data_IF_889239321170
#
_entry.id   IF_889239321170
#
_cell.length_a   1.000
_cell.length_b   1.000
_cell.length_c   1.000
_cell.angle_alpha   90.00
_cell.angle_beta   90.00
_cell.angle_gamma   90.00
#
_symmetry.space_group_name_H-M   'P 1'
#
loop_
_entity.id
_entity.type
_entity.pdbx_description
1 polymer ?
#
# COMPACT_ATOMS: atom_id res chain seq x y z
N UNK A 1 11.89 35.43 14.53
CA UNK A 1 13.16 34.33 14.49
C UNK A 1 12.30 33.49 13.87
N UNK A 2 12.38 32.58 13.00
CA UNK A 2 11.81 31.80 12.62
C UNK A 2 11.91 30.37 12.81
N UNK A 3 11.01 29.73 13.51
CA UNK A 3 11.05 28.04 13.93
C UNK A 3 11.26 27.38 12.57
N UNK A 4 12.24 26.58 13.27
CA UNK A 4 12.84 25.83 12.09
C UNK A 4 12.53 24.50 11.59
N UNK A 5 11.14 24.18 10.87
CA UNK A 5 10.44 22.97 11.15
C UNK A 5 11.75 21.64 10.43
N UNK A 6 11.96 20.93 11.78
CA UNK A 6 12.48 19.78 11.63
C UNK A 6 11.75 18.87 10.44
N UNK A 7 12.10 17.95 9.66
CA UNK A 7 11.40 16.88 8.70
C UNK A 7 12.13 16.02 9.24
N UNK A 8 11.60 14.86 10.46
CA UNK A 8 12.14 13.45 10.39
C UNK A 8 11.68 12.32 9.27
N UNK A 9 12.87 11.93 8.43
CA UNK A 9 12.52 11.04 7.71
C UNK A 9 12.81 9.73 8.28
N UNK A 10 11.99 9.02 8.80
CA UNK A 10 12.21 7.63 8.48
C UNK A 10 11.96 6.65 7.72
N UNK A 11 12.72 6.07 6.75
CA UNK A 11 13.43 5.16 6.08
C UNK A 11 13.07 3.76 6.59
N UNK A 12 12.39 3.05 7.34
CA UNK A 12 12.12 2.43 8.66
C UNK A 12 11.82 1.04 7.79
N UNK A 13 13.25 0.17 6.71
CA UNK A 13 12.70 -0.99 6.30
C UNK A 13 14.71 -1.06 5.29
N UNK A 14 15.24 -0.30 5.47
CA UNK A 14 16.55 -0.02 4.44
C UNK A 14 17.34 0.03 5.02
N UNK A 15 18.15 0.43 6.11
CA UNK A 15 19.12 0.78 6.74
C UNK A 15 19.59 -0.45 7.61
N UNK A 16 19.23 -1.16 8.05
CA UNK A 16 19.49 -2.42 8.84
C UNK A 16 19.38 -4.09 7.79
N UNK A 17 18.69 -3.74 6.42
CA UNK A 17 19.20 -4.80 5.42
C UNK A 17 19.78 -4.18 4.69
N UNK A 18 20.73 -2.74 4.61
CA UNK A 18 21.48 -2.63 4.01
C UNK A 18 23.00 -2.44 4.71
N UNK A 19 22.97 -2.83 5.60
CA UNK A 19 24.28 -3.16 6.92
C UNK A 19 24.52 -4.44 6.89
N UNK A 20 23.73 -5.26 6.37
CA UNK A 20 24.03 -7.07 6.19
C UNK A 20 24.42 -6.89 4.78
N UNK A 21 23.52 -6.35 3.73
CA UNK A 21 24.09 -6.53 2.51
C UNK A 21 25.74 -6.56 2.27
N UNK A 22 26.10 -5.17 2.64
CA UNK A 22 27.18 -4.70 2.66
C UNK A 22 28.54 -5.14 3.21
N UNK A 23 28.25 -5.98 4.40
CA UNK A 23 29.09 -6.78 4.95
C UNK A 23 28.97 -8.36 4.22
N UNK A 24 28.17 -8.68 3.55
CA UNK A 24 28.41 -9.65 3.23
C UNK A 24 28.72 -9.94 1.51
N UNK A 25 28.75 -8.63 0.53
CA UNK A 25 29.37 -8.61 -0.15
C UNK A 25 31.17 -8.01 0.11
N UNK A 26 31.50 -7.05 0.77
CA UNK A 26 33.00 -7.00 1.41
C UNK A 26 33.38 -8.53 1.71
N UNK A 27 32.32 -9.65 1.80
CA UNK A 27 33.59 -11.00 2.49
C UNK A 27 33.41 -11.69 1.19
N UNK A 28 32.64 -11.69 0.10
CA UNK A 28 32.24 -12.34 -1.33
C UNK A 28 33.46 -11.79 -2.56
N UNK A 29 33.83 -10.30 -2.40
CA UNK A 29 34.53 -9.33 -3.24
C UNK A 29 36.20 -9.78 -3.17
N UNK A 30 36.80 -11.00 -2.20
CA UNK A 30 38.12 -11.18 -1.81
C UNK A 30 38.33 -12.43 -2.57
N UNK A 31 37.96 -13.26 -3.09
CA UNK A 31 37.77 -14.66 -3.12
C UNK A 31 37.52 -14.92 -4.96
N UNK A 32 37.28 -14.26 -5.40
CA UNK A 32 37.09 -14.68 -7.15
C UNK A 32 37.45 -13.48 -8.09
N UNK A 33 38.72 -13.16 -7.55
CA UNK A 33 39.78 -12.25 -9.03
C UNK A 33 40.55 -13.69 -10.17
N UNK A 34 40.44 -14.37 -10.86
CA UNK A 34 41.19 -14.83 -12.36
C UNK A 34 40.20 -14.42 -13.73
N UNK A 35 41.45 -14.07 -14.63
CA UNK A 35 40.14 -13.76 -16.03
C UNK A 35 40.39 -14.87 -16.86
N UNK A 36 39.23 -14.89 -17.65
CA UNK A 36 38.54 -15.85 -18.73
C UNK A 36 38.90 -14.86 -19.79
N UNK A 37 39.40 -15.65 -20.71
CA UNK A 37 39.84 -15.02 -21.80
C UNK A 37 38.29 -15.88 -23.24
N UNK A 38 38.49 -14.93 -23.86
CA UNK A 38 37.19 -15.38 -25.17
C UNK A 38 37.75 -16.37 -26.52
N UNK A 39 36.80 -17.14 -26.49
CA UNK A 39 36.22 -18.18 -27.78
C UNK A 39 34.94 -18.02 -27.64
N UNK A 40 34.49 -18.02 -28.91
CA UNK A 40 33.24 -18.02 -29.36
C UNK A 40 33.20 -19.32 -30.04
N UNK A 41 32.03 -20.32 -29.77
CA UNK A 41 31.64 -21.15 -30.74
C UNK A 41 29.90 -21.29 -30.38
N UNK A 42 29.33 -21.42 -31.33
CA UNK A 42 27.83 -22.05 -31.39
C UNK A 42 27.42 -23.29 -31.34
N UNK A 43 26.50 -23.72 -30.45
CA UNK A 43 25.85 -25.51 -30.58
C UNK A 43 24.60 -25.17 -30.01
N UNK A 44 23.52 -25.47 -31.19
CA UNK A 44 22.30 -25.70 -30.97
C UNK A 44 22.07 -26.95 -30.56
N UNK A 45 21.44 -27.23 -29.46
CA UNK A 45 20.97 -28.45 -29.37
C UNK A 45 19.55 -28.36 -28.70
N UNK A 46 18.78 -28.97 -29.78
CA UNK A 46 17.59 -29.47 -29.12
C UNK A 46 17.31 -30.41 -28.28
N UNK A 47 16.33 -30.03 -26.97
CA UNK A 47 16.02 -30.88 -26.21
C UNK A 47 14.69 -31.47 -26.55
N UNK A 48 14.14 -32.24 -26.23
CA UNK A 48 12.31 -32.97 -26.39
C UNK A 48 12.49 -33.26 -24.71
N UNK A 49 11.04 -32.17 -24.94
CA UNK A 49 10.22 -32.24 -23.76
C UNK A 49 9.79 -34.19 -22.99
N UNK A 50 9.46 -34.48 -21.96
CA UNK A 50 8.67 -35.23 -21.33
C UNK A 50 8.17 -34.73 -20.42
N UNK A 51 6.20 -35.22 -20.46
CA UNK A 51 5.81 -34.65 -19.81
C UNK A 51 5.33 -34.82 -18.05
N UNK A 52 5.15 -34.36 -17.18
CA UNK A 52 5.40 -34.71 -15.57
C UNK A 52 4.32 -34.79 -15.28
N UNK A 53 3.52 -36.06 -14.77
CA UNK A 53 2.63 -36.71 -14.62
C UNK A 53 2.14 -36.29 -13.08
N UNK A 54 0.71 -35.32 -13.06
CA UNK A 54 0.63 -35.29 -11.70
C UNK A 54 -0.63 -36.02 -10.99
N UNK A 55 -0.23 -36.75 -10.04
CA UNK A 55 -1.16 -37.71 -9.36
C UNK A 55 -2.72 -36.89 -8.98
N UNK A 56 -3.45 -37.69 -9.03
CA UNK A 56 -4.95 -37.37 -9.03
C UNK A 56 -5.50 -37.41 -7.80
N UNK A 57 -6.48 -36.75 -6.96
CA UNK A 57 -6.56 -36.96 -5.60
C UNK A 57 -8.02 -37.38 -5.51
N UNK A 58 -8.14 -38.23 -4.48
CA UNK A 58 -9.51 -39.55 -4.62
C UNK A 58 -10.38 -38.22 -3.78
N UNK A 59 -11.62 -38.48 -4.25
CA UNK A 59 -12.89 -38.17 -3.95
C UNK A 59 -13.40 -39.30 -2.70
N UNK A 60 -14.08 -38.81 -1.51
CA UNK A 60 -14.80 -39.38 -0.88
C UNK A 60 -15.97 -38.01 -0.59
N UNK A 61 -17.07 -39.25 -0.74
CA UNK A 61 -18.47 -38.31 -0.99
C UNK A 61 -18.76 -39.19 0.72
N UNK A 62 -19.98 -37.74 0.71
CA UNK A 62 -20.88 -38.07 1.84
C UNK A 62 -21.26 -37.89 3.29
N UNK A 63 -21.77 -37.46 3.89
CA UNK A 63 -22.92 -37.06 4.68
C UNK A 63 -23.98 -36.00 5.44
N UNK A 64 -24.74 -35.93 4.81
CA UNK A 64 -26.04 -34.84 5.54
C UNK A 64 -26.45 -34.81 6.93
N UNK A 65 -26.66 -34.01 7.42
CA UNK A 65 -27.05 -33.89 9.24
C UNK A 65 -28.00 -32.65 8.70
N UNK A 66 -28.74 -32.37 8.77
CA UNK A 66 -30.04 -31.29 9.37
C UNK A 66 -29.95 -31.23 11.32
N UNK A 67 -29.74 -30.60 11.31
CA UNK A 67 -30.98 -30.30 12.71
C UNK A 67 -30.71 -28.92 12.78
N UNK A 68 -32.81 -28.15 12.86
CA UNK A 68 -33.04 -27.10 13.28
C UNK A 68 -33.56 -27.10 14.49
N UNK A 69 -33.16 -26.16 15.05
CA UNK A 69 -33.61 -25.51 16.63
C UNK A 69 -33.97 -24.18 16.47
N UNK A 70 -35.12 -24.34 16.60
CA UNK A 70 -35.99 -22.23 16.93
C UNK A 70 -35.64 -22.38 18.83
N UNK A 71 -35.59 -21.36 19.20
CA UNK A 71 -37.13 -20.29 19.86
C UNK A 71 -35.61 -18.99 20.11
N UNK A 72 -36.39 -17.87 20.28
CA UNK A 72 -37.30 -16.79 20.99
C UNK A 72 -36.47 -16.66 22.66
N UNK A 73 -36.55 -15.31 22.70
CA UNK A 73 -37.22 -14.72 23.67
C UNK A 73 -36.65 -13.17 23.67
N UNK A 74 -37.64 -12.43 23.68
CA UNK A 74 -37.87 -10.64 23.57
C UNK A 74 -37.24 -10.24 25.17
N UNK A 75 -36.91 -8.72 25.56
CA UNK A 75 -37.25 -8.37 26.12
C UNK A 75 -35.82 -7.93 27.47
N UNK A 76 -35.18 -6.98 27.53
CA UNK A 76 -35.80 -5.77 28.55
C UNK A 76 -35.36 -4.30 28.33
N UNK A 77 -36.00 -3.55 28.17
CA UNK A 77 -35.16 -1.68 28.17
C UNK A 77 -35.43 -1.64 29.32
N UNK A 78 -34.14 -0.72 29.90
CA UNK A 78 -34.21 -0.25 31.26
C UNK A 78 -33.21 0.82 31.22
N UNK A 79 -33.98 2.31 31.14
CA UNK A 79 -33.23 3.49 30.86
C UNK A 79 -32.94 3.68 32.70
N UNK A 80 -31.51 4.43 33.28
CA UNK A 80 -31.69 5.34 34.09
C UNK A 80 -30.62 6.16 33.59
N UNK A 81 -30.95 7.31 33.77
CA UNK A 81 -30.65 8.65 33.35
C UNK A 81 -29.69 9.09 34.80
N UNK A 82 -28.76 10.22 34.85
CA UNK A 82 -28.26 11.15 36.02
C UNK A 82 -27.00 10.75 36.43
N UNK A 83 -26.05 11.53 36.04
CA UNK A 83 -25.28 11.66 36.83
C UNK A 83 -23.69 12.52 35.89
N UNK A 84 -24.28 14.45 35.59
CA UNK A 84 -23.37 15.37 35.62
C UNK A 84 -22.38 15.12 36.83
N UNK A 85 -21.15 15.13 36.22
CA UNK A 85 -19.75 14.94 36.75
C UNK A 85 -18.70 16.02 35.78
N UNK A 86 -18.67 17.51 36.33
CA UNK A 86 -17.72 18.16 35.77
C UNK A 86 -16.25 18.13 36.31
N UNK A 87 -15.83 17.29 34.81
CA UNK A 87 -14.09 17.34 35.61
C UNK A 87 -13.64 18.25 34.24
N UNK A 88 -13.43 19.52 34.16
CA UNK A 88 -12.50 20.66 33.67
C UNK A 88 -11.01 20.07 33.93
N UNK A 89 -10.94 18.90 33.07
CA UNK A 89 -9.48 18.36 33.13
C UNK A 89 -9.00 20.22 32.23
N UNK A 90 -8.01 20.49 32.60
CA UNK A 90 -7.33 21.47 32.24
C UNK A 90 -7.13 21.32 30.53
N UNK A 91 -7.13 21.59 29.91
CA UNK A 91 -5.92 21.79 28.59
C UNK A 91 -4.90 22.20 28.44
N UNK A 92 -3.84 21.63 29.33
CA UNK A 92 -2.43 22.16 28.63
C UNK A 92 -2.19 22.77 27.45
N UNK A 93 -2.42 23.67 27.26
CA UNK A 93 -1.51 24.54 26.01
C UNK A 93 0.20 23.99 25.71
N UNK A 94 0.35 22.74 25.75
CA UNK A 94 1.75 22.40 25.16
C UNK A 94 1.64 23.31 23.63
N UNK A 95 2.21 24.52 23.72
CA UNK A 95 2.60 25.06 22.67
C UNK A 95 3.60 23.70 21.69
N UNK A 96 2.93 23.28 20.91
CA UNK A 96 3.80 21.79 20.34
C UNK A 96 5.21 22.91 19.28
N UNK A 97 6.32 21.91 19.38
CA UNK A 97 7.76 23.15 18.58
C UNK A 97 7.29 23.61 17.39
N UNK A 98 6.47 23.17 16.96
CA UNK A 98 6.24 23.68 15.51
C UNK A 98 6.31 22.72 14.61
N UNK A 99 6.72 21.33 15.35
CA UNK A 99 6.61 20.56 14.01
C UNK A 99 6.04 19.68 13.48
N UNK A 100 6.09 18.58 12.52
CA UNK A 100 5.42 18.03 11.53
C UNK A 100 6.18 16.65 11.35
N UNK A 101 5.50 15.67 11.63
CA UNK A 101 6.10 14.24 11.72
C UNK A 101 5.32 13.32 10.74
N UNK A 102 5.80 13.55 9.31
CA UNK A 102 5.56 12.33 8.19
C UNK A 102 6.11 11.11 8.34
N UNK A 103 5.62 9.94 8.11
CA UNK A 103 6.02 8.66 7.84
C UNK A 103 5.60 8.53 6.94
N UNK A 104 7.06 7.63 6.20
CA UNK A 104 6.65 7.00 4.77
C UNK A 104 6.94 5.89 4.55
N UNK A 105 6.22 4.69 4.26
CA UNK A 105 6.38 3.33 3.97
C UNK A 105 6.43 2.91 3.19
N UNK A 106 7.11 1.88 2.35
CA UNK A 106 6.80 1.12 0.90
C UNK A 106 5.55 0.34 1.04
N UNK A 107 5.98 -1.08 0.23
CA UNK A 107 4.96 -1.44 -0.35
C UNK A 107 3.74 -2.49 0.99
N UNK A 108 2.74 -1.91 1.12
CA UNK A 108 1.41 -2.85 1.85
C UNK A 108 1.17 -3.99 1.23
N UNK A 109 1.07 -4.95 1.41
CA UNK A 109 0.08 -6.41 1.03
C UNK A 109 -0.37 -6.78 1.75
N UNK A 110 -1.71 -7.17 1.72
CA UNK A 110 -2.58 -7.71 2.65
C UNK A 110 -2.31 -9.34 1.98
N UNK A 111 -1.81 -9.89 2.16
CA UNK A 111 -1.64 -11.11 1.95
C UNK A 111 -2.31 -12.21 2.82
N UNK A 112 -2.06 -13.51 2.72
CA UNK A 112 -2.58 -14.51 3.31
C UNK A 112 -2.30 -14.53 5.35
N UNK A 113 -0.89 -14.72 4.92
CA UNK A 113 -0.84 -14.41 6.38
C UNK A 113 -1.25 -13.10 7.51
N UNK A 114 -1.01 -11.93 6.67
CA UNK A 114 -1.70 -10.84 6.90
C UNK A 114 -3.60 -11.17 7.78
N UNK A 115 -3.90 -11.35 6.61
CA UNK A 115 -5.35 -11.89 6.86
C UNK A 115 -5.76 -12.70 8.43
N UNK A 116 -5.15 -14.18 8.05
CA UNK A 116 -4.82 -14.79 8.47
C UNK A 116 -4.81 -14.41 10.32
N UNK A 117 -3.71 -13.96 10.23
CA UNK A 117 -3.23 -12.75 11.76
C UNK A 117 -4.76 -11.41 12.28
N UNK A 118 -4.88 -10.87 11.06
CA UNK A 118 -5.57 -9.70 11.61
C UNK A 118 -7.39 -10.54 11.47
N UNK A 119 -7.72 -11.41 10.95
CA UNK A 119 -8.84 -11.89 11.69
C UNK A 119 -8.98 -12.61 12.67
N UNK A 120 -7.73 -13.33 13.61
CA UNK A 120 -7.47 -13.73 14.50
C UNK A 120 -7.51 -12.74 15.77
N UNK A 121 -7.15 -11.50 15.38
CA UNK A 121 -6.92 -10.58 16.92
C UNK A 121 -6.81 -8.94 16.38
N UNK A 122 -6.76 -8.66 15.17
CA UNK A 122 -6.99 -7.32 14.76
C UNK A 122 -5.72 -6.86 14.15
N UNK A 123 -5.11 -5.59 14.55
CA UNK A 123 -3.80 -5.26 13.60
C UNK A 123 -2.80 -5.58 14.97
N UNK A 124 -3.30 -5.62 16.55
CA UNK A 124 -1.91 -6.20 17.07
C UNK A 124 -1.65 -7.32 17.00
N UNK A 125 -2.12 -8.22 16.26
CA UNK A 125 -1.91 -9.76 15.46
C UNK A 125 -0.57 -9.49 14.46
N UNK A 126 -0.79 -8.15 13.73
CA UNK A 126 -0.01 -7.99 12.31
C UNK A 126 1.36 -6.75 12.58
N UNK A 127 1.02 -6.33 13.45
CA UNK A 127 2.11 -5.05 13.84
C UNK A 127 2.27 -5.03 15.56
N UNK A 128 3.79 -5.26 15.76
CA UNK A 128 4.23 -4.87 17.05
C UNK A 128 3.43 -3.59 18.14
N UNK A 129 2.97 -3.59 19.13
CA UNK A 129 2.26 -2.17 19.38
C UNK A 129 3.08 -1.17 19.71
N UNK A 130 4.29 -1.32 19.67
CA UNK A 130 5.24 -0.26 19.76
C UNK A 130 5.50 0.64 18.65
N UNK A 131 5.97 -0.09 17.46
CA UNK A 131 5.62 0.06 15.92
C UNK A 131 4.52 0.78 15.51
N UNK A 132 3.31 0.11 15.85
CA UNK A 132 1.78 0.70 15.57
C UNK A 132 1.93 1.62 16.15
N UNK A 133 2.17 2.63 18.03
CA UNK A 133 2.07 3.56 18.29
C UNK A 133 3.09 4.32 17.71
N UNK A 134 3.73 3.68 17.34
CA UNK A 134 5.04 5.21 16.01
C UNK A 134 4.13 5.57 15.02
N UNK A 135 3.20 4.62 14.29
CA UNK A 135 2.21 5.13 13.17
C UNK A 135 1.59 5.75 13.30
N UNK A 136 0.93 5.76 14.43
CA UNK A 136 -0.23 5.93 14.83
C UNK A 136 -0.08 7.47 15.39
N UNK A 137 1.20 7.85 15.96
CA UNK A 137 1.81 9.42 16.43
C UNK A 137 2.27 10.03 15.91
N UNK A 138 1.82 9.73 14.31
CA UNK A 138 2.62 10.38 13.04
C UNK A 138 1.95 11.21 12.44
N UNK A 139 1.46 12.45 12.49
CA UNK A 139 1.04 13.71 11.78
C UNK A 139 0.62 13.68 10.37
N UNK A 140 1.27 12.88 9.64
CA UNK A 140 1.08 11.88 8.39
C UNK A 140 1.63 10.83 8.01
N UNK A 141 0.70 10.06 7.74
CA UNK A 141 1.60 8.55 7.27
C UNK A 141 1.08 8.32 5.55
N UNK A 142 1.82 7.99 4.68
CA UNK A 142 1.87 7.56 3.58
C UNK A 142 2.33 6.39 3.10
N UNK A 143 1.53 5.32 2.91
CA UNK A 143 2.18 3.73 1.90
C UNK A 143 1.56 3.56 0.54
N UNK A 144 2.69 2.81 0.29
CA UNK A 144 1.93 1.99 -1.38
C UNK A 144 0.58 0.92 -1.11
N UNK A 145 -0.16 1.39 -1.74
CA UNK A 145 -1.22 0.18 -1.30
C UNK A 145 -1.00 -0.82 -2.99
N UNK A 146 -0.60 -1.41 -2.70
CA UNK A 146 0.06 -2.59 -3.92
C UNK A 146 -0.98 -3.75 -4.10
N UNK A 147 -2.43 -3.66 -4.03
CA UNK A 147 -3.40 -4.67 -4.20
C UNK A 147 -4.51 -3.40 -4.38
N UNK A 148 -5.84 -3.99 -5.51
CA UNK A 148 -7.01 -3.45 -5.56
C UNK A 148 -7.80 -4.20 -4.00
N UNK A 149 -8.57 -3.38 -3.53
CA UNK A 149 -9.35 -3.41 -2.56
C UNK A 149 -11.13 -3.66 -3.79
N UNK A 150 -11.33 -4.99 -3.87
CA UNK A 150 -12.20 -5.53 -4.86
C UNK A 150 -13.04 -7.16 -3.88
N UNK A 151 -14.34 -7.20 -4.41
CA UNK A 151 -14.70 -8.74 -4.36
C UNK A 151 -15.38 -8.84 -6.02
N UNK A 152 -14.58 -8.14 -7.13
CA UNK A 152 -15.24 -8.54 -8.24
C UNK A 152 -13.97 -8.53 -9.39
N UNK A 153 -14.03 -9.06 -10.26
CA UNK A 153 -12.59 -9.05 -11.53
C UNK A 153 -12.32 -10.19 -11.26
N UNK A 154 -11.60 -10.33 -12.17
CA UNK A 154 -10.85 -11.57 -12.52
C UNK A 154 -8.88 -11.29 -12.39
N UNK A 155 -8.52 -12.37 -12.14
CA UNK A 155 -6.79 -12.40 -11.78
C UNK A 155 -6.13 -11.57 -13.88
N UNK A 156 -5.56 -10.84 -13.57
CA UNK A 156 -4.79 -10.72 -14.98
C UNK A 156 -4.21 -11.93 -15.48
N UNK A 157 -4.47 -12.38 -16.54
CA UNK A 157 -3.66 -13.38 -17.33
C UNK A 157 -2.33 -12.79 -17.48
N UNK A 158 -1.54 -14.23 -17.75
CA UNK A 158 0.11 -14.61 -17.86
C UNK A 158 0.82 -13.04 -16.97
N UNK A 159 0.22 -13.08 -15.87
CA UNK A 159 0.96 -12.57 -14.78
C UNK A 159 1.07 -13.61 -13.46
N UNK A 160 2.66 -13.50 -13.22
CA UNK A 160 2.89 -14.47 -12.02
C UNK A 160 2.29 -14.13 -10.64
N UNK A 161 2.27 -12.81 -10.25
CA UNK A 161 1.59 -12.63 -9.06
C UNK A 161 0.52 -11.51 -9.68
N UNK A 162 -1.20 -11.75 -8.77
CA UNK A 162 -2.05 -11.14 -8.60
C UNK A 162 -2.67 -10.57 -7.79
N UNK A 163 -2.48 -9.71 -6.97
CA UNK A 163 -3.05 -9.44 -5.76
C UNK A 163 -4.84 -8.85 -5.80
N UNK A 164 -5.36 -8.97 -4.54
CA UNK A 164 -6.49 -8.31 -4.64
C UNK A 164 -6.65 -8.77 -2.59
N UNK A 165 -7.96 -7.76 -2.73
CA UNK A 165 -8.14 -7.58 -0.94
C UNK A 165 -9.92 -7.31 -0.72
N UNK A 166 -10.56 -8.17 0.20
CA UNK A 166 -11.48 -8.18 0.52
C UNK A 166 -11.65 -6.35 0.99
N UNK A 167 -12.83 -5.63 0.35
CA UNK A 167 -12.86 -3.76 0.98
C UNK A 167 -13.01 -4.49 2.59
N UNK A 168 -13.20 -4.79 3.11
CA UNK A 168 -13.08 -5.06 4.70
C UNK A 168 -11.98 -5.06 5.53
N UNK A 169 -11.14 -5.33 4.55
CA UNK A 169 -9.64 -5.26 4.92
C UNK A 169 -9.29 -3.94 5.12
N UNK A 170 -9.73 -2.70 4.68
CA UNK A 170 -9.38 -1.16 4.96
C UNK A 170 -9.19 -0.61 5.98
N UNK A 171 -10.12 -0.77 6.81
CA UNK A 171 -10.06 -0.62 8.29
C UNK A 171 -8.75 -0.73 9.00
N UNK A 172 -7.81 -1.80 8.87
CA UNK A 172 -7.00 -1.86 8.85
C UNK A 172 -5.91 -0.79 8.68
N UNK A 173 -5.55 -0.20 7.46
CA UNK A 173 -5.07 1.11 7.24
C UNK A 173 -5.38 2.34 7.74
N UNK A 174 -6.86 2.27 8.12
CA UNK A 174 -7.24 3.16 9.34
C UNK A 174 -6.42 2.73 11.01
N UNK A 175 -6.60 1.43 11.30
CA UNK A 175 -5.71 1.34 12.88
C UNK A 175 -4.35 1.21 12.47
N UNK A 176 -3.54 1.66 11.49
CA UNK A 176 -1.98 1.77 11.25
C UNK A 176 -2.39 3.38 10.98
N UNK A 177 -3.31 3.96 11.10
CA UNK A 177 -3.33 5.68 11.14
C UNK A 177 -2.59 6.04 9.79
N UNK A 178 -2.68 5.10 8.67
CA UNK A 178 -2.58 5.48 7.08
C UNK A 178 -3.85 7.28 6.52
N UNK A 179 -3.54 7.68 6.61
CA UNK A 179 -3.84 9.13 5.88
C UNK A 179 -3.96 9.15 4.22
N UNK A 180 -3.17 8.73 4.01
CA UNK A 180 -3.09 8.49 2.29
C UNK A 180 -1.85 7.56 1.85
N UNK A 181 -2.95 7.07 0.43
CA UNK A 181 -2.01 6.07 -0.04
C UNK A 181 -1.56 6.35 -1.50
N UNK A 182 -0.42 5.86 -1.76
CA UNK A 182 -0.10 5.36 -3.38
C UNK A 182 -0.55 4.22 -4.01
N UNK A 183 -1.25 4.72 -4.90
CA UNK A 183 -2.03 3.88 -5.84
C UNK A 183 -1.39 3.46 -7.51
N UNK A 184 -0.68 4.84 -7.71
CA UNK A 184 0.24 4.33 -8.67
C UNK A 184 1.37 3.12 -8.67
N UNK A 185 0.96 2.08 -8.57
CA UNK A 185 2.06 0.19 -8.73
C UNK A 185 2.04 -0.47 -9.99
N UNK A 186 2.85 -1.82 -10.15
CA UNK A 186 2.71 -2.60 -10.76
C UNK A 186 1.39 -3.21 -10.86
N UNK A 187 0.34 -3.54 -9.78
CA UNK A 187 -0.68 -4.19 -9.28
C UNK A 187 -2.27 -3.35 -8.95
N UNK A 188 -2.15 -2.47 -9.42
CA UNK A 188 -3.27 -1.27 -9.21
C UNK A 188 -4.25 -2.15 -10.31
N UNK A 189 -3.90 -2.39 -11.55
CA UNK A 189 -5.02 -3.19 -12.37
C UNK A 189 -5.34 -4.72 -12.15
N UNK A 190 -4.23 -5.50 -11.59
CA UNK A 190 -4.60 -6.93 -11.36
C UNK A 190 -5.66 -7.18 -10.91
N UNK A 191 -6.71 -6.71 -10.97
CA UNK A 191 -8.06 -7.23 -11.52
C UNK A 191 -9.15 -6.66 -11.98
N UNK A 192 -8.57 -5.61 -12.98
CA UNK A 192 -9.32 -5.16 -13.44
C UNK A 192 -9.71 -3.83 -13.22
N UNK A 193 -10.64 -2.86 -14.03
CA UNK A 193 -10.65 -1.37 -13.90
C UNK A 193 -11.64 -1.13 -12.62
N UNK A 194 -12.67 -2.35 -13.25
CA UNK A 194 -14.17 -2.61 -11.90
C UNK A 194 -13.26 -2.67 -10.55
N UNK A 195 -12.42 -3.44 -10.32
CA UNK A 195 -11.62 -3.93 -8.94
C UNK A 195 -11.02 -1.99 -8.78
N UNK A 196 -10.36 -1.94 -9.33
CA UNK A 196 -9.81 -0.09 -8.99
C UNK A 196 -10.85 0.99 -8.78
N UNK A 197 -11.94 0.98 -9.25
CA UNK A 197 -13.10 1.36 -9.04
C UNK A 197 -13.35 1.24 -8.07
N UNK A 198 -13.78 0.14 -7.41
CA UNK A 198 -13.94 -0.53 -5.94
C UNK A 198 -12.71 0.19 -5.06
N UNK A 199 -11.51 0.01 -5.29
CA UNK A 199 -10.98 0.84 -4.71
C UNK A 199 -10.85 1.98 -4.21
N UNK A 200 -11.19 2.80 -4.94
CA UNK A 200 -11.27 4.43 -4.95
C UNK A 200 -12.18 4.37 -3.86
N UNK A 201 -13.86 3.89 -3.95
CA UNK A 201 -14.57 3.33 -3.55
C UNK A 201 -14.66 2.70 -1.74
N UNK A 202 -13.71 2.52 -1.53
CA UNK A 202 -13.55 1.85 -0.05
C UNK A 202 -12.59 2.66 0.09
N UNK A 203 -11.89 3.68 -0.15
CA UNK A 203 -10.86 4.58 0.73
C UNK A 203 -11.49 6.00 0.48
N UNK A 204 -12.30 6.15 -0.30
CA UNK A 204 -12.75 7.40 -0.43
C UNK A 204 -14.05 6.87 0.69
N UNK A 205 -14.67 6.26 1.20
CA UNK A 205 -15.60 5.35 2.41
C UNK A 205 -14.87 5.27 3.64
N UNK A 206 -13.83 5.04 3.53
CA UNK A 206 -12.59 4.58 4.58
C UNK A 206 -11.62 6.29 5.07
N UNK A 207 -12.33 7.67 4.30
CA UNK A 207 -11.42 8.79 4.82
C UNK A 207 -9.86 8.97 4.57
N UNK A 208 -9.79 7.40 3.43
CA UNK A 208 -8.08 7.97 3.65
C UNK A 208 -7.48 8.03 2.31
N UNK A 209 -6.64 9.44 1.45
CA UNK A 209 -6.39 9.74 0.43
C UNK A 209 -5.68 9.26 -0.42
N UNK A 210 -6.11 8.93 -1.71
CA UNK A 210 -5.01 8.21 -2.83
C UNK A 210 -4.69 9.07 -3.37
N UNK A 211 -3.01 9.01 -3.80
CA UNK A 211 -2.77 9.49 -5.53
C UNK A 211 -1.94 8.54 -6.31
N UNK A 212 -1.73 9.41 -7.98
CA UNK A 212 -1.77 8.55 -8.65
C UNK A 212 -2.46 7.62 -9.21
N UNK A 213 -3.62 7.57 -8.99
CA UNK A 213 -5.17 6.98 -10.02
C UNK A 213 -6.03 7.69 -9.97
N UNK A 214 -7.01 7.41 -10.49
CA UNK A 214 -8.29 7.83 -10.87
C UNK A 214 -9.13 7.30 -11.74
N UNK A 215 -10.64 7.27 -11.49
CA UNK A 215 -11.48 7.22 -12.50
C UNK A 215 -11.08 8.36 -14.13
N UNK A 216 -10.51 9.49 -13.73
CA UNK A 216 -10.79 10.40 -14.90
C UNK A 216 -8.84 10.45 -14.53
N UNK A 217 -8.50 11.07 -15.67
CA UNK A 217 -7.44 11.59 -16.24
C UNK A 217 -7.00 12.82 -14.96
N UNK A 218 -7.83 13.63 -14.81
CA UNK A 218 -8.12 14.49 -14.24
C UNK A 218 -8.18 13.84 -12.57
N UNK A 219 -8.91 13.21 -12.09
CA UNK A 219 -8.74 12.59 -10.67
C UNK A 219 -6.75 12.32 -10.76
N UNK A 220 -6.67 11.26 -11.63
CA UNK A 220 -4.83 10.58 -11.49
C UNK A 220 -4.04 11.64 -11.05
N UNK A 221 -3.90 13.12 -11.68
CA UNK A 221 -3.09 13.51 -12.17
C UNK A 221 -3.72 14.87 -10.95
N UNK A 222 -4.42 14.76 -9.78
CA UNK A 222 -4.74 15.64 -8.46
C UNK A 222 -3.48 16.00 -7.92
N UNK A 223 -3.28 16.79 -7.34
CA UNK A 223 -2.19 17.14 -6.28
C UNK A 223 -3.14 16.56 -5.18
N UNK A 224 -2.87 15.97 -4.35
CA UNK A 224 -3.57 15.64 -2.94
C UNK A 224 -2.88 16.59 -1.82
N UNK A 225 -3.86 17.23 -1.03
CA UNK A 225 -3.38 18.25 -0.36
C UNK A 225 -3.49 17.87 1.42
N UNK A 226 -3.07 17.49 2.00
CA UNK A 226 -3.18 17.26 3.84
C UNK A 226 -2.74 18.55 4.24
N UNK A 227 -4.09 19.70 5.29
CA UNK A 227 -3.17 21.02 5.63
C UNK A 227 -2.86 19.53 7.46
N UNK A 228 -1.60 20.45 7.90
CA UNK A 228 -1.09 19.78 9.30
C UNK A 228 -0.61 21.44 9.84
N UNK A 229 -0.70 21.30 10.97
CA UNK A 229 0.09 22.34 11.56
C UNK A 229 -0.06 23.89 11.24
N UNK A 230 -0.57 24.08 10.22
CA UNK A 230 -1.17 25.59 9.53
C UNK A 230 0.11 25.18 8.22
N UNK A 231 0.79 24.04 8.29
CA UNK A 231 0.81 24.02 6.71
C UNK A 231 0.61 22.86 5.78
N UNK A 232 0.81 23.36 4.30
CA UNK A 232 0.30 22.16 3.30
C UNK A 232 0.95 21.62 2.83
N UNK A 233 0.26 19.79 3.07
CA UNK A 233 1.26 18.81 2.48
C UNK A 233 0.99 18.44 1.28
N UNK A 234 1.21 18.68 0.44
CA UNK A 234 1.43 17.95 -1.30
C UNK A 234 1.94 16.81 -1.53
N UNK A 235 0.39 15.33 -2.19
CA UNK A 235 1.15 14.25 -2.24
C UNK A 235 0.96 14.29 -3.91
N UNK A 236 2.02 13.65 -4.74
CA UNK A 236 1.88 13.51 -6.32
C UNK A 236 2.34 11.78 -5.87
N UNK A 237 1.93 10.95 -7.10
CA UNK A 237 1.93 9.78 -7.18
C UNK A 237 1.92 8.82 -8.29
N UNK A 238 3.00 8.14 -9.22
CA UNK A 238 3.32 7.79 -10.46
C UNK A 238 4.37 6.19 -10.51
N UNK A 239 3.80 5.69 -11.22
CA UNK A 239 4.43 4.12 -11.59
C UNK A 239 5.60 4.13 -12.65
N UNK A 240 6.50 3.77 -12.51
CA UNK A 240 7.74 3.49 -13.66
C UNK A 240 7.37 1.97 -14.24
N UNK A 241 6.48 1.15 -13.05
CA UNK A 241 6.46 0.12 -13.58
C UNK A 241 5.20 -0.42 -14.07
N UNK A 242 4.75 -0.61 -15.13
CA UNK A 242 3.46 -0.76 -15.81
C UNK A 242 3.47 -1.86 -16.21
N UNK A 243 2.51 -3.15 -16.10
CA UNK A 243 2.74 -4.40 -17.02
C UNK A 243 1.49 -4.27 -18.24
N UNK A 244 1.22 -3.48 -18.62
CA UNK A 244 0.33 -2.74 -19.53
C UNK A 244 -0.03 -1.64 -19.97
N UNK A 245 0.42 -1.50 -21.38
CA UNK A 245 0.73 0.03 -21.45
C UNK A 245 -0.90 0.87 -21.59
N UNK A 246 -1.95 -0.22 -21.72
CA UNK A 246 -3.62 0.28 -21.27
C UNK A 246 -3.82 0.59 -19.86
N UNK A 247 -2.72 0.37 -18.96
CA UNK A 247 -3.37 0.72 -17.53
C UNK A 247 -3.01 2.33 -17.46
N UNK A 248 -2.44 3.15 -18.22
CA UNK A 248 -2.41 4.47 -18.12
C UNK A 248 -3.87 5.07 -18.08
N UNK A 249 -3.58 5.80 -17.41
CA UNK A 249 -5.33 6.85 -16.86
C UNK A 249 -5.43 7.01 -18.36
N UNK A 250 -7.32 7.26 -18.83
CA UNK A 250 -7.35 7.93 -20.13
C UNK A 250 -8.54 9.30 -19.18
N UNK A 251 -8.96 9.96 -20.02
CA UNK A 251 -9.84 11.21 -19.95
C UNK A 251 -10.85 10.54 -19.15
N UNK A 252 -11.47 9.48 -19.71
CA UNK A 252 -12.68 8.86 -18.99
C UNK A 252 -12.38 6.97 -18.79
N UNK A 253 -11.52 7.04 -18.75
CA UNK A 253 -11.18 5.32 -18.35
C UNK A 253 -10.45 5.37 -17.16
N UNK A 254 -10.75 4.62 -15.98
CA UNK A 254 -10.06 4.28 -14.85
C UNK A 254 -8.46 3.83 -14.94
N UNK A 255 -7.40 4.46 -14.62
CA UNK A 255 -6.38 3.83 -14.27
C UNK A 255 -5.40 4.75 -13.41
N UNK A 256 -4.02 4.45 -14.08
CA UNK A 256 -3.18 5.13 -13.05
C UNK A 256 -2.06 6.29 -13.91
N UNK A 257 -1.61 7.33 -12.95
CA UNK A 257 -0.33 8.04 -13.46
C UNK A 257 0.87 7.16 -13.64
N UNK A 258 1.64 7.32 -15.32
CA UNK A 258 2.91 6.60 -15.30
C UNK A 258 4.02 7.62 -15.13
N UNK A 259 4.86 7.19 -15.40
CA UNK A 259 6.86 7.91 -15.08
C UNK A 259 6.62 7.38 -15.89
N UNK A 260 6.98 7.33 -17.24
CA UNK A 260 7.03 7.10 -18.77
C UNK A 260 7.30 8.38 -19.48
N UNK A 261 6.31 9.67 -19.37
CA UNK A 261 6.27 10.45 -19.55
C UNK A 261 6.83 11.76 -18.95
N UNK A 262 7.93 11.79 -18.55
CA UNK A 262 8.62 12.51 -17.49
C UNK A 262 8.64 13.91 -18.20
N UNK A 263 7.83 14.37 -18.72
CA UNK A 263 7.51 16.18 -18.94
C UNK A 263 6.27 16.19 -18.80
N UNK A 264 5.42 14.98 -18.69
CA UNK A 264 4.29 16.01 -18.06
C UNK A 264 4.36 15.51 -16.41
N UNK A 265 4.61 14.29 -15.96
CA UNK A 265 5.37 14.51 -14.56
C UNK A 265 6.08 15.74 -13.97
N UNK A 266 6.75 16.18 -14.70
CA UNK A 266 7.74 17.40 -14.38
C UNK A 266 7.23 18.82 -14.25
N UNK A 267 5.89 18.93 -15.31
CA UNK A 267 5.03 20.14 -15.26
C UNK A 267 4.02 19.87 -14.19
N UNK A 268 3.35 18.74 -13.82
CA UNK A 268 2.32 18.69 -12.56
C UNK A 268 3.27 18.89 -11.33
N UNK A 269 4.65 18.01 -11.09
CA UNK A 269 5.46 19.03 -10.18
C UNK A 269 5.18 20.12 -10.06
N UNK A 270 5.66 21.20 -11.33
CA UNK A 270 5.78 22.66 -10.90
C UNK A 270 4.41 23.12 -10.54
N UNK A 271 3.55 22.63 -11.21
CA UNK A 271 2.59 23.01 -10.56
C UNK A 271 1.91 23.06 -9.43
N UNK A 272 1.93 21.60 -8.82
CA UNK A 272 2.04 21.04 -7.36
C UNK A 272 2.88 22.01 -6.65
N UNK A 273 3.97 22.65 -6.89
CA UNK A 273 4.46 23.01 -5.66
C UNK A 273 4.57 24.60 -5.63
N UNK A 274 3.39 25.08 -6.25
CA UNK A 274 2.54 26.30 -5.94
C UNK A 274 1.57 26.34 -5.18
N UNK A 275 1.49 25.06 -4.98
CA UNK A 275 -0.01 25.01 -3.97
C UNK A 275 -0.25 24.23 -2.83
N UNK A 276 1.42 23.95 -2.48
CA UNK A 276 1.77 23.36 -1.02
C UNK A 276 2.99 23.61 -0.71
N UNK A 277 3.56 24.10 1.03
CA UNK A 277 4.52 23.92 1.42
C UNK A 277 5.89 23.27 1.09
N UNK A 278 4.66 22.05 1.10
CA UNK A 278 5.81 20.90 1.32
C UNK A 278 5.07 19.69 0.11
N UNK A 279 6.05 19.36 -0.92
CA UNK A 279 5.56 18.41 -1.75
C UNK A 279 6.48 17.10 -1.59
N UNK A 280 5.82 15.87 -1.84
CA UNK A 280 5.94 14.57 -1.81
C UNK A 280 5.64 13.76 -3.11
N UNK A 281 6.74 13.42 -3.50
CA UNK A 281 6.34 13.02 -5.00
C UNK A 281 6.98 11.33 -5.05
N UNK A 282 5.56 10.09 -5.32
CA UNK A 282 5.70 8.82 -4.35
C UNK A 282 6.23 8.14 -6.10
N UNK A 283 7.05 7.91 -6.19
CA UNK A 283 7.71 6.98 -7.48
C UNK A 283 7.46 5.25 -7.31
N UNK A 284 7.03 4.31 -8.01
CA UNK A 284 7.15 3.38 -8.13
C UNK A 284 7.78 2.69 -9.22
N UNK A 285 8.86 2.06 -8.97
CA UNK A 285 10.23 1.88 -9.89
C UNK A 285 10.98 0.99 -9.59
N UNK A 286 11.81 0.23 -10.51
CA UNK A 286 12.90 -0.53 -10.24
C UNK A 286 12.88 -2.23 -11.10
N UNK A 287 13.61 -3.11 -10.90
CA UNK A 287 12.95 -4.23 -11.49
C UNK A 287 13.63 -5.21 -10.36
N UNK A 288 12.08 -6.40 -10.20
CA UNK A 288 11.88 -7.01 -9.47
C UNK A 288 13.38 -7.87 -9.56
N UNK A 289 13.64 -8.53 -8.68
CA UNK A 289 14.89 -9.09 -7.60
C UNK A 289 15.89 -8.63 -8.33
N UNK A 290 16.60 -7.37 -8.60
CA UNK A 290 17.92 -6.77 -9.05
C UNK A 290 18.25 -5.77 -8.19
#
# INVERSE_FOLDING_TARGET
MGKRTRIVLYALSLVILLAMVTLIIFSWGKQHSEPVNDAMSETVISSTEEPIQIPEAEKTDEADGQDEIQNDTEEEVTNIADGEKDKQTEAGNTEGDGSTTLIFAGDVLFANAFKSNYDAGGIEKVIEPQLLQELQDADIFMVNNEFPFSNRGEPMEDKQFTFCCDPKYVKALNEMGVDIVSLANNHTLDYGRDALSDTFTTLDGAGILYAGAGETKERAYELQVIEKNGKKFGFLAASRVVPESNWKVEERTPGMLTAYDDTKLVQLIKEARSECDFLSVYIHWGVEYD
#
